data_IF_264917884825
#
_entry.id   IF_264917884825
#
_cell.length_a   1.000
_cell.length_b   1.000
_cell.length_c   1.000
_cell.angle_alpha   90.00
_cell.angle_beta   90.00
_cell.angle_gamma   90.00
#
_symmetry.space_group_name_H-M   'P 1'
#
loop_
_entity.id
_entity.type
_entity.pdbx_description
1 polymer ?
#
# COMPACT_ATOMS: atom_id res chain seq x y z
N UNK A 1 7.05 18.10 -4.08
CA UNK A 1 6.31 17.57 -3.20
C UNK A 1 7.21 18.07 -1.99
N UNK A 2 6.57 19.19 -1.52
CA UNK A 2 7.38 20.38 -0.22
C UNK A 2 6.77 19.86 1.13
N UNK A 3 7.54 19.08 1.90
CA UNK A 3 7.25 18.74 3.22
C UNK A 3 6.91 19.92 4.48
N UNK A 4 6.04 20.17 4.50
CA UNK A 4 5.07 21.00 5.87
C UNK A 4 5.82 20.22 7.04
N UNK A 5 6.32 20.92 8.00
CA UNK A 5 6.38 20.91 9.06
C UNK A 5 6.47 22.07 10.03
N UNK A 6 5.67 21.24 11.18
CA UNK A 6 4.97 22.14 12.51
C UNK A 6 6.18 22.09 13.67
N UNK A 7 6.37 23.14 13.83
CA UNK A 7 7.96 23.08 14.83
C UNK A 7 7.68 23.90 16.11
N UNK A 8 7.31 23.43 17.05
CA UNK A 8 6.86 23.86 18.58
C UNK A 8 7.79 24.12 19.40
N UNK A 9 8.36 25.70 19.45
CA UNK A 9 9.36 25.70 20.42
C UNK A 9 9.08 26.25 21.63
N UNK A 10 8.11 26.50 22.36
CA UNK A 10 7.66 26.87 23.25
C UNK A 10 6.16 26.51 23.43
N UNK A 11 5.44 26.36 24.57
CA UNK A 11 4.12 25.82 25.14
C UNK A 11 2.58 26.69 23.68
N UNK A 12 3.50 27.94 23.34
CA UNK A 12 2.39 28.54 22.98
C UNK A 12 2.45 29.58 21.24
N UNK A 13 3.84 29.15 20.60
CA UNK A 13 4.36 29.44 19.63
C UNK A 13 4.75 28.34 18.20
N UNK A 14 3.24 28.51 17.29
CA UNK A 14 3.28 27.60 15.95
C UNK A 14 3.56 27.95 14.93
N UNK A 15 4.62 28.07 14.04
CA UNK A 15 5.20 28.13 13.29
C UNK A 15 5.03 26.85 11.57
N UNK A 16 4.83 27.50 10.84
CA UNK A 16 4.51 26.97 9.31
C UNK A 16 5.93 26.87 8.46
N UNK A 17 6.59 26.09 8.78
CA UNK A 17 7.48 25.92 8.09
C UNK A 17 7.80 25.42 6.87
N UNK A 18 8.35 26.17 5.29
CA UNK A 18 8.38 25.24 4.25
C UNK A 18 9.78 25.08 4.03
N UNK A 19 10.16 23.67 4.07
CA UNK A 19 11.43 22.77 4.19
C UNK A 19 11.83 23.13 2.88
N UNK A 20 11.31 23.90 1.70
CA UNK A 20 11.81 24.35 0.24
C UNK A 20 12.60 25.80 0.01
N UNK A 21 12.06 26.54 0.63
CA UNK A 21 12.32 27.80 0.81
C UNK A 21 12.92 28.62 2.07
N UNK A 22 12.87 28.34 2.88
CA UNK A 22 14.02 28.87 3.84
C UNK A 22 12.93 29.79 4.12
N UNK A 23 11.91 30.15 4.07
CA UNK A 23 10.94 31.52 4.25
C UNK A 23 9.87 31.10 4.97
N UNK A 24 9.63 32.18 6.27
CA UNK A 24 8.56 32.40 7.27
C UNK A 24 7.21 32.92 6.76
N UNK A 25 6.32 32.11 6.36
CA UNK A 25 5.41 32.48 5.64
C UNK A 25 3.84 33.40 6.13
N UNK A 26 4.00 33.35 7.72
CA UNK A 26 2.83 33.75 8.22
C UNK A 26 3.17 35.14 9.19
N UNK A 27 2.09 35.88 8.56
CA UNK A 27 2.63 37.53 9.78
C UNK A 27 2.11 37.17 11.36
N UNK A 28 3.10 37.50 12.40
CA UNK A 28 2.28 37.51 13.90
C UNK A 28 1.62 38.08 14.29
N UNK A 29 -0.17 38.20 13.60
CA UNK A 29 -1.32 38.54 13.75
C UNK A 29 -1.96 37.96 13.80
N UNK A 30 -2.11 36.83 14.29
CA UNK A 30 -3.34 35.98 14.89
C UNK A 30 -3.06 35.83 16.35
N UNK A 31 -2.15 36.26 17.23
CA UNK A 31 -1.76 35.90 18.62
C UNK A 31 -1.80 36.82 19.55
N UNK A 32 -2.35 37.85 19.15
CA UNK A 32 -2.56 39.75 19.87
C UNK A 32 -3.98 39.89 20.51
N UNK A 33 -4.73 38.98 20.18
CA UNK A 33 -6.10 38.97 20.80
C UNK A 33 -6.36 38.20 22.10
N UNK A 34 -5.49 37.30 22.57
CA UNK A 34 -5.70 36.72 23.80
C UNK A 34 -4.91 37.77 24.70
N UNK A 35 -4.30 38.54 24.81
CA UNK A 35 -3.41 39.00 25.57
C UNK A 35 -4.09 40.69 26.06
N UNK A 36 -5.23 40.88 25.18
CA UNK A 36 -6.32 42.19 25.70
C UNK A 36 -6.84 41.63 26.84
N UNK A 37 -6.63 41.99 28.58
CA UNK A 37 -7.34 41.92 29.52
C UNK A 37 -8.89 42.26 29.50
N UNK A 38 -9.56 40.76 29.31
CA UNK A 38 -11.45 40.97 28.78
C UNK A 38 -11.44 40.13 28.12
N UNK A 39 -10.90 39.15 28.17
CA UNK A 39 -11.76 37.84 27.02
C UNK A 39 -13.12 37.70 27.55
N UNK A 40 -14.06 37.79 26.74
CA UNK A 40 -15.50 37.44 27.42
C UNK A 40 -15.55 36.16 26.99
N UNK A 41 -16.50 35.00 28.08
CA UNK A 41 -16.50 33.88 27.97
C UNK A 41 -16.72 33.38 26.66
N UNK A 42 -17.25 34.18 25.99
CA UNK A 42 -18.06 33.57 24.36
C UNK A 42 -17.18 33.54 23.56
N UNK A 43 -16.16 34.41 23.60
CA UNK A 43 -14.82 34.60 22.27
C UNK A 43 -14.10 33.29 22.32
N UNK A 44 -13.69 33.29 23.55
CA UNK A 44 -13.17 31.82 24.36
C UNK A 44 -13.81 30.40 23.93
N UNK A 45 -14.97 30.23 23.60
CA UNK A 45 -15.93 29.31 23.18
C UNK A 45 -15.80 29.35 21.65
N UNK A 46 -15.98 30.02 20.87
CA UNK A 46 -15.77 30.38 19.35
C UNK A 46 -14.39 30.01 19.18
N UNK A 47 -13.41 30.22 19.48
CA UNK A 47 -11.97 30.05 19.68
C UNK A 47 -11.74 28.40 20.33
N UNK A 48 -12.18 27.70 20.97
CA UNK A 48 -12.43 26.54 21.37
C UNK A 48 -12.89 25.62 19.98
N UNK A 49 -14.39 26.15 19.99
CA UNK A 49 -15.14 25.26 18.84
C UNK A 49 -14.02 25.13 17.04
N UNK A 50 -13.16 26.13 16.74
CA UNK A 50 -12.28 26.40 15.81
C UNK A 50 -11.46 25.46 15.65
N UNK A 51 -10.60 25.79 16.91
CA UNK A 51 -9.64 24.62 17.06
C UNK A 51 -10.04 23.11 17.48
N UNK A 52 -11.24 22.66 17.79
CA UNK A 52 -11.99 21.25 17.42
C UNK A 52 -12.12 20.88 16.27
N UNK A 53 -12.31 21.92 15.48
CA UNK A 53 -12.98 21.47 14.44
C UNK A 53 -11.20 21.06 13.00
N UNK A 54 -10.09 22.00 13.29
CA UNK A 54 -9.00 21.73 13.02
C UNK A 54 -8.34 20.56 13.13
N UNK A 55 -8.37 20.30 14.62
CA UNK A 55 -8.29 18.92 14.92
C UNK A 55 -9.02 18.07 14.79
N UNK A 56 -10.39 17.95 14.43
CA UNK A 56 -10.84 16.85 13.61
C UNK A 56 -10.88 16.97 12.07
N UNK A 57 -10.66 17.97 11.52
CA UNK A 57 -9.89 17.51 10.22
C UNK A 57 -9.19 16.95 9.95
N UNK A 58 -7.76 17.55 10.80
CA UNK A 58 -6.26 16.45 10.34
C UNK A 58 -6.66 14.99 10.82
N UNK A 59 -7.26 14.86 11.66
CA UNK A 59 -7.63 13.25 11.89
C UNK A 59 -8.68 12.90 11.04
N UNK A 60 -9.46 13.31 10.36
CA UNK A 60 -10.39 12.82 9.30
C UNK A 60 -9.34 12.38 8.18
N UNK A 61 -8.47 13.23 7.65
CA UNK A 61 -7.75 13.20 6.73
C UNK A 61 -6.48 12.29 6.74
N UNK A 62 -6.06 12.02 7.87
CA UNK A 62 -5.03 10.70 8.09
C UNK A 62 -5.32 9.49 7.80
N UNK A 63 -6.24 8.93 8.01
CA UNK A 63 -6.85 7.90 7.28
C UNK A 63 -7.02 7.50 5.91
N UNK A 64 -7.61 8.66 5.25
CA UNK A 64 -7.24 7.87 3.72
C UNK A 64 -6.22 8.19 2.85
N UNK A 65 -5.19 8.96 3.36
CA UNK A 65 -4.03 9.06 2.91
C UNK A 65 -3.05 7.85 2.95
N UNK A 66 -3.27 7.02 4.03
CA UNK A 66 -2.28 5.40 4.33
C UNK A 66 -2.83 4.68 3.82
N UNK A 67 -4.63 4.40 3.24
CA UNK A 67 -5.09 3.65 2.93
C UNK A 67 -4.92 3.31 1.51
N UNK A 68 -4.41 4.80 0.66
CA UNK A 68 -4.18 4.28 -1.35
C UNK A 68 -2.84 4.18 -0.89
N UNK A 69 -2.14 5.25 -0.34
CA UNK A 69 -0.58 4.73 -0.24
C UNK A 69 -0.06 2.94 -0.02
N UNK A 70 -0.92 2.13 1.12
CA UNK A 70 -0.28 0.76 1.34
C UNK A 70 -0.96 -0.01 0.46
N UNK A 71 -2.11 0.44 -0.89
CA UNK A 71 -2.78 -0.29 -1.75
C UNK A 71 -1.24 -0.01 -2.47
N UNK A 72 -1.00 1.39 -2.60
CA UNK A 72 -0.22 1.00 -3.95
C UNK A 72 1.17 0.37 -3.64
N UNK A 73 1.71 0.66 -2.83
CA UNK A 73 2.70 -0.55 -2.31
C UNK A 73 2.54 -1.45 -2.24
N UNK A 74 1.33 -2.27 -2.03
CA UNK A 74 1.33 -3.43 -2.38
C UNK A 74 0.95 -4.05 -4.04
N UNK A 75 0.47 -3.02 -5.01
CA UNK A 75 0.86 -3.15 -5.72
C UNK A 75 2.40 -3.49 -6.47
N UNK A 76 3.00 -2.72 -6.45
CA UNK A 76 4.50 -2.25 -6.47
C UNK A 76 5.28 -3.79 -5.78
N UNK A 77 4.93 -4.15 -4.41
CA UNK A 77 5.71 -5.11 -4.11
C UNK A 77 5.38 -6.57 -4.63
N UNK A 78 4.16 -7.06 -5.24
CA UNK A 78 3.57 -7.67 -6.15
C UNK A 78 3.98 -7.52 -7.60
N UNK A 79 4.39 -6.64 -8.24
CA UNK A 79 4.56 -6.40 -8.94
C UNK A 79 6.16 -6.63 -9.64
N UNK A 80 6.63 -5.79 -8.95
CA UNK A 80 8.12 -5.73 -8.43
C UNK A 80 9.13 -7.53 -8.10
N UNK A 81 8.02 -8.05 -7.39
CA UNK A 81 8.44 -9.34 -7.13
C UNK A 81 8.48 -9.90 -8.46
N UNK A 82 7.16 -10.27 -9.09
CA UNK A 82 6.94 -10.73 -10.51
C UNK A 82 8.09 -10.28 -11.84
N UNK A 83 8.61 -9.41 -12.07
CA UNK A 83 9.53 -8.36 -12.79
C UNK A 83 11.16 -9.36 -12.48
N UNK A 84 11.13 -9.59 -11.00
CA UNK A 84 12.30 -9.74 -10.37
C UNK A 84 12.80 -11.41 -11.13
N UNK A 85 11.40 -12.16 -10.27
CA UNK A 85 11.34 -13.10 -10.27
C UNK A 85 11.57 -13.59 -11.63
N UNK A 86 10.60 -13.22 -12.93
CA UNK A 86 10.17 -13.61 -14.11
C UNK A 86 11.53 -13.27 -15.09
N UNK A 87 12.58 -12.28 -14.62
CA UNK A 87 13.98 -11.74 -15.04
C UNK A 87 14.74 -13.12 -14.65
N UNK A 88 14.85 -13.42 -13.21
CA UNK A 88 15.55 -14.57 -12.90
C UNK A 88 14.92 -15.86 -13.79
N UNK A 89 13.84 -16.78 -13.66
CA UNK A 89 13.72 -17.59 -14.37
C UNK A 89 13.78 -17.60 -15.95
N UNK A 90 14.07 -16.15 -16.87
CA UNK A 90 14.54 -16.34 -18.14
C UNK A 90 15.88 -16.46 -17.88
N UNK A 91 16.40 -15.99 -17.29
CA UNK A 91 17.94 -16.05 -17.42
C UNK A 91 18.66 -17.25 -16.75
N UNK A 92 17.88 -18.22 -15.86
CA UNK A 92 18.04 -19.49 -15.35
C UNK A 92 17.49 -20.29 -16.00
N UNK A 93 18.21 -21.34 -16.51
CA UNK A 93 17.41 -22.71 -16.76
C UNK A 93 16.98 -23.42 -15.58
N UNK A 94 15.55 -23.41 -15.58
CA UNK A 94 15.11 -24.32 -13.93
C UNK A 94 14.59 -25.61 -14.85
N UNK A 95 14.52 -25.76 -15.85
CA UNK A 95 14.36 -27.64 -16.03
C UNK A 95 12.73 -27.87 -15.02
N UNK A 96 13.07 -28.39 -14.20
CA UNK A 96 11.52 -28.87 -13.69
C UNK A 96 11.60 -28.22 -12.12
N UNK A 97 12.65 -27.33 -12.18
CA UNK A 97 12.66 -27.20 -10.47
C UNK A 97 11.67 -25.86 -10.01
N UNK A 98 10.98 -26.06 -8.80
CA UNK A 98 10.33 -25.41 -8.44
C UNK A 98 10.92 -24.40 -7.28
N UNK A 99 11.56 -23.01 -7.63
CA UNK A 99 11.68 -22.31 -7.23
C UNK A 99 10.76 -21.52 -5.35
N UNK A 100 11.20 -22.13 -4.74
CA UNK A 100 10.35 -21.54 -3.27
C UNK A 100 11.32 -20.03 -2.98
N UNK A 101 10.04 -18.98 -2.33
CA UNK A 101 10.15 -18.27 -1.55
C UNK A 101 11.85 -17.82 -1.31
N UNK A 102 12.26 -19.07 -0.53
CA UNK A 102 13.99 -19.24 0.25
C UNK A 102 14.77 -18.67 -0.92
N UNK A 103 14.29 -19.41 -2.02
CA UNK A 103 15.57 -20.11 -2.85
C UNK A 103 15.98 -18.69 -3.66
N UNK A 104 14.31 -17.77 -4.01
CA UNK A 104 14.54 -16.36 -4.58
C UNK A 104 15.01 -15.34 -4.18
N UNK A 105 14.56 -15.76 -2.42
CA UNK A 105 15.51 -14.86 -1.21
C UNK A 105 16.93 -14.70 -1.56
N UNK A 106 17.48 -15.64 -1.75
CA UNK A 106 19.05 -16.08 -1.69
C UNK A 106 19.39 -15.53 -3.09
N UNK A 107 18.89 -15.23 -4.02
CA UNK A 107 19.20 -14.90 -5.45
C UNK A 107 19.15 -13.17 -5.24
N UNK A 108 18.57 -12.46 -4.35
CA UNK A 108 18.42 -11.26 -4.09
C UNK A 108 17.59 -10.49 -5.32
N UNK A 109 16.59 -11.08 -5.94
CA UNK A 109 15.75 -10.82 -7.05
C UNK A 109 14.48 -10.22 -6.68
N UNK A 110 14.61 -10.36 -5.27
CA UNK A 110 12.82 -9.53 -5.21
C UNK A 110 13.14 -8.17 -4.11
N UNK A 111 12.28 -7.42 -4.57
CA UNK A 111 12.71 -6.36 -4.17
C UNK A 111 12.76 -5.82 -2.30
N UNK A 112 13.59 -5.19 -2.20
CA UNK A 112 13.97 -5.28 -0.43
C UNK A 112 12.70 -4.87 0.45
N UNK A 113 11.82 -3.98 0.15
CA UNK A 113 10.68 -3.90 1.07
C UNK A 113 9.12 -4.80 0.99
N UNK A 114 10.19 -6.03 0.39
CA UNK A 114 9.35 -7.70 0.79
C UNK A 114 9.87 -7.91 1.84
N UNK A 115 11.08 -7.91 1.97
CA UNK A 115 11.75 -8.76 3.26
C UNK A 115 11.69 -7.84 4.69
N UNK A 116 11.37 -8.41 5.68
CA UNK A 116 11.07 -7.64 6.78
C UNK A 116 11.49 -8.97 7.69
N UNK A 117 12.80 -8.22 8.40
CA UNK A 117 13.26 -9.53 9.69
C UNK A 117 13.91 -10.79 9.12
N UNK A 118 13.78 -10.65 7.98
CA UNK A 118 14.73 -12.02 7.08
C UNK A 118 13.31 -12.87 6.51
N UNK A 119 12.01 -12.22 6.85
CA UNK A 119 10.76 -12.92 6.38
C UNK A 119 9.96 -11.92 4.96
N UNK A 120 9.31 -12.97 4.53
CA UNK A 120 8.79 -12.40 3.02
C UNK A 120 7.35 -11.41 3.74
N UNK A 121 6.87 -10.93 3.91
CA UNK A 121 5.64 -9.83 4.32
C UNK A 121 5.05 -8.75 3.68
N UNK A 122 3.67 -8.97 3.42
CA UNK A 122 3.12 -8.01 2.65
C UNK A 122 2.80 -6.32 3.57
N UNK A 123 2.65 -5.32 2.70
CA UNK A 123 2.29 -4.16 3.80
C UNK A 123 1.54 -4.06 5.12
N UNK A 124 0.24 -5.05 4.98
CA UNK A 124 -0.37 -5.24 5.90
C UNK A 124 0.51 -6.28 7.29
N UNK A 125 1.33 -6.32 6.96
CA UNK A 125 1.42 -7.77 8.00
C UNK A 125 1.31 -8.92 7.76
N UNK A 126 0.45 -9.51 6.74
CA UNK A 126 0.49 -10.78 6.08
C UNK A 126 2.00 -11.76 5.74
N UNK A 127 1.81 -12.67 5.35
CA UNK A 127 2.65 -13.49 4.57
C UNK A 127 2.84 -13.27 3.44
N UNK A 128 3.59 -13.03 2.56
CA UNK A 128 4.22 -13.31 1.11
C UNK A 128 4.86 -14.23 0.70
N UNK A 129 4.16 -15.13 0.00
CA UNK A 129 4.79 -16.32 -0.24
C UNK A 129 4.85 -16.45 -1.69
N UNK A 130 5.63 -17.36 -2.63
CA UNK A 130 6.59 -16.63 -3.67
C UNK A 130 6.83 -18.70 -4.13
N UNK A 131 6.18 -18.76 -5.12
CA UNK A 131 6.35 -20.08 -5.89
C UNK A 131 6.85 -19.57 -7.36
N UNK A 132 7.68 -19.70 -8.07
CA UNK A 132 8.22 -20.04 -9.83
C UNK A 132 8.24 -21.05 -10.09
N UNK A 133 8.24 -21.02 -11.73
CA UNK A 133 8.49 -22.57 -12.21
C UNK A 133 9.15 -21.93 -13.39
N UNK A 134 9.38 -22.64 -14.37
CA UNK A 134 9.89 -22.37 -15.94
C UNK A 134 8.16 -21.89 -16.83
N UNK A 135 7.40 -22.20 -16.06
CA UNK A 135 5.93 -22.25 -16.74
C UNK A 135 4.91 -21.64 -16.18
N UNK A 136 4.93 -21.41 -14.84
CA UNK A 136 4.44 -20.71 -13.79
C UNK A 136 4.84 -19.96 -13.21
N UNK A 137 4.45 -18.70 -12.36
CA UNK A 137 4.52 -17.80 -11.49
C UNK A 137 3.49 -17.92 -10.61
N UNK A 138 3.78 -17.79 -9.29
CA UNK A 138 2.79 -17.90 -8.25
C UNK A 138 2.82 -17.30 -6.81
N UNK A 139 2.05 -16.35 -6.82
CA UNK A 139 1.79 -15.79 -5.61
C UNK A 139 1.11 -15.81 -4.36
N UNK A 140 1.32 -16.33 -2.74
CA UNK A 140 0.41 -16.06 -1.82
C UNK A 140 0.53 -14.99 -0.84
N UNK A 141 -0.81 -14.44 -0.94
CA UNK A 141 -1.01 -13.02 0.10
C UNK A 141 -1.89 -13.82 1.24
N UNK A 142 -1.75 -13.54 2.38
CA UNK A 142 -2.10 -13.47 3.86
C UNK A 142 -2.97 -11.95 4.46
N UNK A 143 -4.25 -12.01 4.94
CA UNK A 143 -4.16 -11.33 5.98
C UNK A 143 -4.34 -9.71 4.89
N UNK A 144 -4.66 -9.93 3.64
CA UNK A 144 -5.07 -8.76 3.28
C UNK A 144 -6.68 -7.94 3.10
N UNK A 145 -6.78 -6.70 3.48
CA UNK A 145 -8.29 -6.34 3.72
C UNK A 145 -9.17 -6.22 2.34
N UNK A 146 -10.61 -6.42 2.28
CA UNK A 146 -11.31 -6.77 0.83
C UNK A 146 -11.03 -5.92 0.20
N UNK A 147 -10.98 -4.45 0.68
CA UNK A 147 -10.60 -3.31 -0.05
C UNK A 147 -9.13 -3.36 -1.21
N UNK A 148 -8.45 -3.54 -0.21
CA UNK A 148 -6.88 -3.45 -1.33
C UNK A 148 -7.18 -4.80 -1.78
N UNK A 149 -7.41 -6.08 -1.37
CA UNK A 149 -7.95 -6.98 -2.10
C UNK A 149 -8.34 -6.76 -4.31
N UNK A 150 -9.43 -6.00 -3.89
CA UNK A 150 -10.17 -5.64 -5.28
C UNK A 150 -9.62 -4.32 -5.58
N UNK A 151 -8.73 -3.49 -5.45
CA UNK A 151 -7.92 -2.77 -5.55
C UNK A 151 -6.75 -3.62 -6.60
N UNK A 152 -5.71 -4.14 -5.88
CA UNK A 152 -5.11 -5.25 -6.41
C UNK A 152 -5.85 -6.44 -7.40
N UNK A 153 -6.92 -7.00 -7.39
CA UNK A 153 -7.43 -7.99 -8.58
C UNK A 153 -7.70 -7.36 -9.10
N UNK A 154 -8.40 -6.18 -9.29
CA UNK A 154 -9.22 -5.51 -10.41
C UNK A 154 -8.74 -4.98 -10.95
N UNK A 155 -8.25 -3.55 -9.88
CA UNK A 155 -7.77 -2.53 -10.74
C UNK A 155 -5.99 -2.44 -11.32
N UNK A 156 -5.66 -3.27 -10.63
CA UNK A 156 -4.11 -3.47 -11.48
C UNK A 156 -3.88 -4.33 -12.11
N UNK A 157 -4.42 -5.89 -11.77
CA UNK A 157 -4.19 -7.37 -12.00
C UNK A 157 -4.98 -7.40 -13.39
N UNK A 158 -6.66 -7.02 -13.30
CA UNK A 158 -8.17 -8.16 -13.89
C UNK A 158 -8.38 -6.90 -14.77
N UNK A 159 -8.06 -5.74 -14.49
CA UNK A 159 -9.32 -4.60 -15.38
C UNK A 159 -8.86 -4.55 -17.05
N UNK A 160 -7.53 -4.94 -17.06
CA UNK A 160 -7.07 -4.15 -18.68
C UNK A 160 -6.64 -5.46 -19.24
N UNK A 161 -6.53 -6.30 -20.93
CA UNK A 161 -6.00 -5.98 -21.84
C UNK A 161 -4.46 -6.18 -21.26
N UNK A 162 -3.65 -4.87 -21.36
CA UNK A 162 -2.48 -5.05 -20.92
C UNK A 162 -1.93 -5.80 -19.29
N UNK A 163 -2.48 -6.15 -18.78
CA UNK A 163 -1.56 -6.89 -17.32
C UNK A 163 -2.08 -8.46 -17.73
N UNK A 164 -3.11 -8.92 -18.40
CA UNK A 164 -3.02 -10.13 -19.09
C UNK A 164 -1.91 -10.46 -20.37
N UNK A 165 -1.69 -9.13 -21.21
CA UNK A 165 -0.78 -9.19 -22.11
C UNK A 165 0.88 -8.60 -21.53
N UNK A 166 1.09 -7.87 -20.95
CA UNK A 166 2.36 -7.33 -20.20
C UNK A 166 3.15 -8.42 -19.22
N UNK A 167 1.67 -8.70 -17.96
CA UNK A 167 2.32 -9.06 -16.97
C UNK A 167 2.33 -10.68 -16.75
N UNK A 168 1.60 -11.37 -17.83
CA UNK A 168 0.80 -12.93 -18.13
C UNK A 168 0.12 -12.99 -17.02
N UNK A 169 -0.67 -12.13 -16.26
CA UNK A 169 -1.86 -12.56 -15.17
C UNK A 169 -2.36 -13.50 -16.10
N UNK A 170 -2.90 -14.86 -15.53
CA UNK A 170 -3.65 -16.22 -15.38
C UNK A 170 -5.16 -15.83 -14.73
N UNK A 171 -4.89 -15.75 -13.35
CA UNK A 171 -5.96 -15.81 -12.58
C UNK A 171 -5.63 -15.63 -11.05
N UNK A 172 -7.12 -16.17 -10.48
CA UNK A 172 -6.57 -15.63 -8.66
C UNK A 172 -7.50 -17.29 -8.57
N UNK A 173 -7.38 -17.19 -6.74
CA UNK A 173 -7.71 -18.19 -5.85
C UNK A 173 -7.69 -17.95 -4.39
N UNK A 174 -8.55 -18.71 -3.86
CA UNK A 174 -8.68 -18.53 -2.41
C UNK A 174 -7.36 -19.21 -1.68
N UNK A 175 -7.22 -18.54 -0.80
CA UNK A 175 -5.72 -19.39 0.32
C UNK A 175 -4.38 -19.42 -0.47
N UNK A 176 -3.68 -20.26 -0.38
CA UNK A 176 -2.68 -20.19 -1.17
C UNK A 176 -2.56 -20.90 -2.69
N UNK A 177 -0.99 -20.75 -3.31
CA UNK A 177 -0.72 -21.45 -4.23
C UNK A 177 -1.15 -22.97 -4.38
N UNK A 178 -1.03 -23.24 -3.28
CA UNK A 178 -1.74 -24.89 -3.61
C UNK A 178 -2.78 -25.28 -4.17
N UNK A 179 -3.54 -23.92 -4.22
CA UNK A 179 -5.30 -24.33 -4.25
C UNK A 179 -5.11 -23.91 -5.47
N UNK A 180 -3.90 -23.60 -6.44
CA UNK A 180 -4.21 -23.49 -8.07
C UNK A 180 -5.11 -24.60 -8.89
N UNK A 181 -5.35 -25.64 -8.73
CA UNK A 181 -6.11 -26.39 -9.25
C UNK A 181 -8.03 -25.77 -9.50
N UNK A 182 -8.11 -24.64 -8.78
CA UNK A 182 -9.72 -24.32 -8.74
C UNK A 182 -9.11 -22.50 -8.93
N UNK A 183 -8.33 -22.55 -10.12
CA UNK A 183 -7.96 -20.64 -10.48
C UNK A 183 -9.53 -20.46 -11.06
N UNK A 184 -9.48 -19.19 -10.61
CA UNK A 184 -10.52 -17.86 -11.08
C UNK A 184 -9.90 -17.16 -12.35
N UNK A 185 -11.06 -17.10 -13.09
CA UNK A 185 -10.28 -16.67 -14.53
C UNK A 185 -11.43 -15.52 -14.91
N UNK A 186 -12.50 -15.41 -13.87
CA UNK A 186 -13.86 -14.37 -14.00
C UNK A 186 -13.04 -12.80 -13.24
N UNK A 187 -12.50 -11.81 -14.04
CA UNK A 187 -12.42 -10.57 -13.48
C UNK A 187 -13.73 -9.44 -13.58
N UNK A 188 -14.71 -10.24 -13.62
CA UNK A 188 -15.58 -9.13 -13.46
C UNK A 188 -15.46 -8.19 -11.85
N UNK A 189 -16.23 -6.92 -12.27
CA UNK A 189 -15.84 -6.22 -10.96
C UNK A 189 -16.92 -7.07 -9.72
N UNK A 190 -18.13 -7.56 -9.98
CA UNK A 190 -18.82 -8.13 -8.81
C UNK A 190 -18.37 -9.42 -8.39
N UNK A 191 -17.35 -10.85 -9.26
CA UNK A 191 -16.91 -11.59 -8.80
C UNK A 191 -15.65 -11.44 -8.12
N UNK A 192 -14.89 -10.37 -8.55
CA UNK A 192 -13.76 -10.01 -7.74
C UNK A 192 -14.30 -9.35 -6.35
N UNK A 193 -15.14 -8.63 -6.52
CA UNK A 193 -15.47 -8.32 -5.13
C UNK A 193 -16.41 -9.11 -4.02
N UNK A 194 -17.16 -10.05 -4.65
CA UNK A 194 -17.61 -11.05 -3.54
C UNK A 194 -16.62 -11.90 -3.23
N UNK A 195 -15.58 -12.43 -4.01
CA UNK A 195 -14.14 -13.22 -3.95
C UNK A 195 -13.45 -12.45 -2.44
N UNK A 196 -13.17 -11.18 -2.78
CA UNK A 196 -12.55 -10.53 -1.33
C UNK A 196 -13.26 -9.98 -0.35
N UNK A 197 -14.43 -10.30 0.16
CA UNK A 197 -15.21 -10.38 0.96
C UNK A 197 -15.33 -11.33 1.94
N UNK A 198 -14.93 -12.97 1.23
CA UNK A 198 -14.67 -14.10 1.94
C UNK A 198 -13.64 -14.70 1.95
N UNK A 199 -12.63 -13.83 1.46
CA UNK A 199 -11.42 -14.48 1.15
C UNK A 199 -10.59 -13.00 1.95
N UNK A 200 -9.70 -13.23 2.73
CA UNK A 200 -8.65 -12.14 3.55
C UNK A 200 -7.05 -13.00 3.19
N UNK A 201 -7.59 -14.14 2.16
CA UNK A 201 -5.79 -14.89 1.95
C UNK A 201 -6.01 -15.10 0.80
N UNK A 202 -5.50 -15.02 -0.67
CA UNK A 202 -5.85 -15.44 -1.72
C UNK A 202 -4.46 -15.82 -2.43
N UNK A 203 -4.31 -16.24 -3.81
CA UNK A 203 -3.11 -16.61 -4.22
C UNK A 203 -3.26 -16.04 -5.88
N UNK A 204 -2.34 -15.74 -6.71
CA UNK A 204 -2.33 -15.00 -7.98
C UNK A 204 -1.26 -15.76 -8.78
N UNK A 205 -1.88 -16.55 -10.51
CA UNK A 205 -0.98 -16.89 -11.11
C UNK A 205 -0.59 -16.03 -12.11
N UNK A 206 0.42 -16.27 -12.33
CA UNK A 206 0.87 -15.52 -14.25
C UNK A 206 1.81 -16.37 -14.85
N UNK A 207 2.00 -16.38 -16.20
CA UNK A 207 2.61 -17.02 -16.63
C UNK A 207 3.93 -16.11 -17.08
N UNK A 208 5.05 -16.77 -17.20
CA UNK A 208 6.51 -16.36 -17.14
C UNK A 208 6.19 -15.94 -18.74
N UNK A 209 6.33 -14.68 -19.50
CA UNK A 209 6.28 -14.22 -20.61
C UNK A 209 7.62 -13.78 -21.25
#
# INVERSE_FOLDING_TARGET
MGAFFLVFHDSLTLSLYDSASGHRIMPSSFLFILNRRGISLLEGAMALAILGLIIAGIWAISGSAFGSSKKNQLAEQVIGALDGTRSYVRQTDLGTTILNHNDLLRTGVLPTNLVRNGQVANVYGGSFNISASKISIAFSLTQIPSDACVDLLYARLGANSDAVNNLGFVGYVAGSYASMNNLTTDFRFNSVTSFCQNNTSFAVAFTPL
#
